data_IF_647538737005
#
_entry.id   IF_647538737005
#
_cell.length_a   1.000
_cell.length_b   1.000
_cell.length_c   1.000
_cell.angle_alpha   90.00
_cell.angle_beta   90.00
_cell.angle_gamma   90.00
#
_symmetry.space_group_name_H-M   'P 1'
#
loop_
_entity.id
_entity.type
_entity.pdbx_description
1 polymer ?
#
# COMPACT_ATOMS: atom_id res chain seq x y z
N UNK A 1 -9.96 -16.82 5.71
CA UNK A 1 -8.74 -15.92 5.51
C UNK A 1 -7.82 -16.64 6.61
N UNK A 2 -7.96 -17.10 7.37
CA UNK A 2 -6.70 -17.73 7.90
C UNK A 2 -6.17 -18.49 7.87
N UNK A 3 -6.60 -19.87 6.99
CA UNK A 3 -6.26 -20.82 6.52
C UNK A 3 -5.03 -20.74 5.39
N UNK A 4 -5.30 -19.96 4.67
CA UNK A 4 -3.97 -19.62 3.59
C UNK A 4 -2.51 -18.98 4.08
N UNK A 5 -2.93 -18.04 5.05
CA UNK A 5 -1.92 -17.43 5.78
C UNK A 5 -1.64 -18.10 6.62
N UNK A 6 -1.75 -19.02 7.45
CA UNK A 6 -1.31 -19.89 8.65
C UNK A 6 -0.53 -20.95 7.64
N UNK A 7 0.12 -21.37 6.39
CA UNK A 7 0.97 -22.12 6.04
C UNK A 7 1.88 -21.23 5.64
N UNK A 8 1.96 -20.03 5.54
CA UNK A 8 2.98 -19.06 5.67
C UNK A 8 3.52 -18.96 7.03
N UNK A 9 3.06 -18.88 8.27
CA UNK A 9 3.47 -18.69 9.70
C UNK A 9 4.85 -19.83 9.92
N UNK A 10 4.70 -21.18 9.72
CA UNK A 10 5.51 -22.02 9.63
C UNK A 10 6.73 -21.83 8.80
N UNK A 11 6.82 -21.01 7.57
CA UNK A 11 8.31 -20.21 6.71
C UNK A 11 8.45 -19.00 7.30
N UNK A 12 8.08 -18.39 8.51
CA UNK A 12 8.86 -16.97 8.55
C UNK A 12 8.90 -17.90 10.77
N UNK A 13 9.94 -17.90 10.62
CA UNK A 13 10.17 -17.62 12.13
C UNK A 13 9.27 -16.73 13.11
N UNK A 14 8.38 -16.97 14.19
CA UNK A 14 7.56 -16.36 14.57
C UNK A 14 8.49 -15.08 15.50
N UNK A 15 8.42 -14.27 15.08
CA UNK A 15 9.34 -13.20 15.81
C UNK A 15 8.78 -12.57 17.26
N UNK A 16 9.98 -12.90 17.84
CA UNK A 16 9.33 -12.40 19.54
C UNK A 16 8.60 -10.95 18.87
N UNK A 17 7.45 -11.00 19.85
CA UNK A 17 6.75 -8.97 19.96
C UNK A 17 7.90 -8.15 20.09
N UNK A 18 8.03 -7.55 19.43
CA UNK A 18 9.04 -6.56 19.54
C UNK A 18 8.39 -4.87 18.57
N UNK A 19 8.07 -3.93 19.61
CA UNK A 19 7.99 -2.62 19.50
C UNK A 19 9.01 -1.67 17.99
N UNK A 20 10.11 -2.82 18.17
CA UNK A 20 11.15 -1.81 17.23
C UNK A 20 11.19 -2.61 16.24
N UNK A 21 11.84 -1.74 15.19
CA UNK A 21 11.87 -2.45 13.45
C UNK A 21 13.78 -3.26 13.66
N UNK A 22 13.56 -4.25 13.40
CA UNK A 22 14.64 -4.71 13.02
C UNK A 22 15.01 -4.89 11.80
N UNK A 23 16.37 -4.16 10.94
CA UNK A 23 16.54 -4.77 9.62
C UNK A 23 17.07 -6.19 10.40
N UNK A 24 16.79 -7.33 9.00
CA UNK A 24 17.46 -8.78 8.75
C UNK A 24 19.48 -8.33 7.99
N UNK A 25 20.20 -9.19 8.54
CA UNK A 25 20.75 -9.48 8.60
C UNK A 25 22.04 -9.56 6.63
N UNK A 26 20.86 -10.11 6.55
CA UNK A 26 20.55 -10.82 4.79
C UNK A 26 18.94 -11.08 4.45
N UNK A 27 19.33 -10.91 2.84
CA UNK A 27 17.47 -11.49 2.08
C UNK A 27 17.22 -13.11 2.87
N UNK A 28 18.06 -13.50 2.85
CA UNK A 28 18.08 -15.06 2.98
C UNK A 28 17.59 -15.75 4.28
N UNK A 29 17.76 -14.56 5.64
CA UNK A 29 17.40 -14.09 6.88
C UNK A 29 15.74 -13.84 6.76
N UNK A 30 15.29 -13.67 5.75
CA UNK A 30 13.70 -12.89 5.61
C UNK A 30 13.02 -14.06 4.64
N UNK A 31 13.56 -14.25 3.92
CA UNK A 31 12.93 -15.10 2.13
C UNK A 31 14.00 -16.12 2.06
N UNK A 32 12.91 -17.46 2.53
CA UNK A 32 13.63 -18.79 2.16
C UNK A 32 13.64 -18.61 0.84
N UNK A 33 14.43 -19.33 0.45
CA UNK A 33 14.79 -20.02 -1.25
C UNK A 33 13.44 -20.85 -1.26
N UNK A 34 12.82 -20.59 -2.19
CA UNK A 34 11.89 -21.71 -2.63
C UNK A 34 12.03 -23.43 -3.31
N UNK A 35 11.95 -24.33 -2.67
CA UNK A 35 12.08 -25.74 -2.67
C UNK A 35 11.22 -26.23 -3.64
N UNK A 36 11.64 -26.72 -4.68
CA UNK A 36 11.12 -27.54 -5.81
C UNK A 36 10.36 -28.95 -5.32
N UNK A 37 11.07 -29.26 -4.03
CA UNK A 37 10.65 -30.69 -3.41
C UNK A 37 9.39 -29.97 -3.07
N UNK A 38 8.73 -28.73 -2.61
CA UNK A 38 7.58 -28.25 -1.41
C UNK A 38 6.72 -27.29 -2.34
N UNK A 39 7.37 -26.43 -3.01
CA UNK A 39 6.52 -25.60 -4.01
C UNK A 39 6.59 -25.79 -5.33
N UNK A 40 6.95 -26.99 -5.78
CA UNK A 40 7.23 -27.47 -6.81
C UNK A 40 7.78 -26.50 -7.81
N UNK A 41 7.61 -27.41 -9.13
CA UNK A 41 9.43 -26.89 -10.04
C UNK A 41 8.35 -25.49 -10.90
N UNK A 42 7.19 -25.16 -10.77
CA UNK A 42 6.80 -24.16 -11.61
C UNK A 42 7.60 -22.79 -10.83
N UNK A 43 8.02 -22.23 -10.05
CA UNK A 43 8.21 -21.35 -9.22
C UNK A 43 9.95 -21.08 -10.10
N UNK A 44 10.37 -22.29 -10.68
CA UNK A 44 11.79 -21.68 -11.84
C UNK A 44 11.38 -21.48 -12.92
N UNK A 45 10.29 -21.76 -13.63
CA UNK A 45 10.12 -21.45 -15.15
C UNK A 45 9.31 -20.55 -15.37
N UNK A 46 10.35 -19.70 -16.23
CA UNK A 46 9.68 -18.58 -17.45
C UNK A 46 8.31 -18.54 -17.49
N UNK A 47 7.55 -17.62 -17.88
CA UNK A 47 6.25 -17.37 -17.98
C UNK A 47 6.51 -17.79 -20.21
N UNK A 48 5.62 -18.82 -20.70
CA UNK A 48 5.69 -19.01 -21.57
C UNK A 48 4.83 -18.52 -22.56
N UNK A 49 4.37 -17.47 -21.85
CA UNK A 49 3.00 -16.55 -22.57
C UNK A 49 3.01 -15.07 -22.28
N UNK A 50 4.00 -14.77 -21.46
CA UNK A 50 4.55 -13.24 -21.75
C UNK A 50 4.58 -12.67 -22.66
N UNK A 51 3.63 -11.70 -23.46
CA UNK A 51 3.46 -11.20 -24.44
C UNK A 51 3.55 -9.86 -24.48
N UNK A 52 4.09 -9.36 -22.89
CA UNK A 52 4.72 -7.70 -22.79
C UNK A 52 5.51 -7.48 -22.59
N UNK A 53 6.24 -7.04 -23.51
CA UNK A 53 8.16 -6.51 -23.22
C UNK A 53 8.74 -5.44 -23.09
N UNK A 54 9.17 -4.74 -22.71
CA UNK A 54 9.97 -3.85 -22.03
C UNK A 54 10.13 -2.63 -23.20
N UNK A 55 10.43 -1.40 -23.48
CA UNK A 55 11.08 -0.91 -24.64
C UNK A 55 12.67 -1.16 -24.57
N UNK A 56 12.97 -1.05 -25.59
CA UNK A 56 14.33 -1.75 -26.23
C UNK A 56 15.41 -1.48 -25.12
N UNK A 57 15.62 0.24 -24.43
CA UNK A 57 16.53 0.82 -24.01
C UNK A 57 16.43 0.73 -22.30
N UNK A 58 15.30 -0.10 -22.22
CA UNK A 58 14.80 0.25 -20.62
C UNK A 58 16.21 -0.72 -20.24
N UNK A 59 16.54 -0.35 -19.38
CA UNK A 59 17.91 -0.63 -18.12
C UNK A 59 17.15 -0.51 -16.90
N UNK A 60 17.48 -2.29 -16.22
CA UNK A 60 17.43 -2.68 -14.92
C UNK A 60 18.75 -2.17 -14.19
N UNK A 61 18.53 -1.71 -12.46
CA UNK A 61 19.49 -1.86 -12.31
C UNK A 61 19.77 -3.17 -11.26
N UNK A 62 20.41 -3.83 -11.30
CA UNK A 62 20.47 -5.15 -10.70
C UNK A 62 21.51 -5.20 -9.23
N UNK A 63 22.45 -4.29 -9.15
CA UNK A 63 23.41 -3.80 -8.35
C UNK A 63 23.00 -3.52 -7.22
N UNK A 64 22.29 -2.68 -7.10
CA UNK A 64 21.75 -1.65 -6.11
C UNK A 64 21.08 -2.49 -5.50
N UNK A 65 21.38 -2.46 -4.27
CA UNK A 65 20.74 -3.56 -3.09
C UNK A 65 18.95 -2.47 -2.77
N UNK A 66 17.93 -3.26 -2.49
CA UNK A 66 16.83 -2.22 -2.69
C UNK A 66 16.71 -2.43 -1.06
N UNK A 67 17.07 -3.67 -0.90
CA UNK A 67 16.28 -4.58 0.74
C UNK A 67 17.43 -3.87 1.80
N UNK A 68 16.11 -3.07 2.91
CA UNK A 68 16.58 -2.45 4.15
C UNK A 68 17.16 -1.09 3.68
N UNK A 69 16.63 -0.07 2.95
CA UNK A 69 16.83 1.40 2.77
C UNK A 69 15.35 2.07 2.56
N UNK A 70 14.95 1.32 3.04
CA UNK A 70 13.32 2.36 3.12
C UNK A 70 13.31 1.69 4.86
N UNK A 71 12.91 3.03 5.69
CA UNK A 71 13.37 3.33 7.24
C UNK A 71 11.54 2.86 7.63
N UNK A 72 11.57 1.74 8.33
CA UNK A 72 10.35 1.28 9.06
C UNK A 72 9.23 2.32 8.90
N UNK A 73 8.14 1.53 8.92
CA UNK A 73 7.08 2.73 9.16
C UNK A 73 6.04 1.76 10.59
N UNK A 74 4.63 2.39 11.06
CA UNK A 74 3.61 1.85 11.88
C UNK A 74 2.63 1.70 10.81
N UNK A 75 2.32 2.70 10.06
CA UNK A 75 1.03 2.95 9.22
C UNK A 75 1.18 3.35 8.14
N UNK A 76 0.35 2.93 6.87
CA UNK A 76 0.72 3.25 5.82
C UNK A 76 -0.72 4.12 4.85
N UNK A 77 -0.85 5.09 4.48
CA UNK A 77 -1.95 6.10 4.23
C UNK A 77 -2.08 6.57 2.47
N UNK A 78 -2.82 5.36 1.79
CA UNK A 78 -2.58 5.71 0.21
C UNK A 78 -3.50 6.51 -0.28
N UNK A 79 -3.41 7.80 -0.66
CA UNK A 79 -4.78 8.69 -0.80
C UNK A 79 -5.05 8.34 -2.35
N UNK A 80 -6.71 8.12 -2.92
CA UNK A 80 -6.71 7.97 -3.99
C UNK A 80 -6.93 9.36 -4.52
N UNK A 81 -5.99 9.92 -5.71
CA UNK A 81 -5.99 11.16 -6.81
C UNK A 81 -6.58 11.44 -7.82
N UNK A 82 -6.71 9.60 -8.70
CA UNK A 82 -7.07 9.53 -9.81
C UNK A 82 -6.39 9.65 -10.83
N UNK A 83 -4.92 10.72 -10.62
CA UNK A 83 -3.66 10.53 -11.35
C UNK A 83 -2.48 9.72 -11.68
N UNK A 84 -1.86 9.35 -12.72
CA UNK A 84 -1.10 8.80 -12.79
C UNK A 84 0.40 9.22 -12.89
N UNK A 85 0.97 10.85 -12.17
CA UNK A 85 2.06 10.78 -12.06
C UNK A 85 1.41 12.27 -11.10
N UNK A 86 2.47 12.79 -10.61
CA UNK A 86 2.75 13.54 -9.44
C UNK A 86 4.00 14.51 -9.34
N UNK A 87 3.98 15.22 -8.30
CA UNK A 87 4.98 16.35 -8.26
C UNK A 87 5.87 15.33 -7.52
N UNK A 88 7.20 16.07 -7.07
CA UNK A 88 8.40 15.17 -7.20
C UNK A 88 7.98 14.45 -5.56
N UNK A 89 7.63 15.50 -4.75
CA UNK A 89 7.11 14.94 -3.31
C UNK A 89 5.34 15.43 -3.19
N UNK A 90 4.76 14.46 -2.60
CA UNK A 90 3.69 14.46 -2.70
C UNK A 90 3.13 15.19 -1.73
N UNK A 91 4.09 15.71 -1.09
CA UNK A 91 3.47 16.37 0.09
C UNK A 91 3.36 18.01 -0.46
N UNK A 92 4.01 18.54 -1.68
CA UNK A 92 4.22 19.50 -2.33
C UNK A 92 2.28 20.08 -3.04
N UNK A 93 1.63 18.90 -2.97
CA UNK A 93 0.52 19.06 -4.04
C UNK A 93 -0.71 19.93 -3.16
N UNK A 94 -0.33 21.10 -3.81
CA UNK A 94 -1.28 22.13 -2.94
C UNK A 94 -2.41 22.17 -3.02
N UNK A 95 -3.58 22.24 -2.12
CA UNK A 95 -4.39 21.86 -1.93
C UNK A 95 -5.18 20.86 -1.37
N UNK A 96 -4.34 19.48 -1.33
CA UNK A 96 -4.64 18.48 -1.47
C UNK A 96 -4.63 17.95 0.32
N UNK A 97 -5.44 16.52 0.27
CA UNK A 97 -5.23 16.32 1.31
C UNK A 97 -3.76 15.62 1.45
N UNK A 98 -2.72 15.10 0.87
CA UNK A 98 -1.35 14.75 1.13
C UNK A 98 -0.77 16.20 1.81
N UNK A 99 -0.73 17.31 1.34
CA UNK A 99 -0.46 18.27 1.52
C UNK A 99 -1.04 18.81 2.95
N UNK A 100 -2.43 18.95 3.30
CA UNK A 100 -2.88 18.67 4.93
C UNK A 100 -1.76 17.67 5.93
N UNK A 101 -1.64 16.65 5.39
CA UNK A 101 -1.06 15.01 6.13
C UNK A 101 0.10 15.60 6.56
N UNK A 102 1.02 15.96 6.05
CA UNK A 102 2.54 16.53 5.70
C UNK A 102 2.27 17.90 6.88
N UNK A 103 1.40 18.82 7.10
CA UNK A 103 1.38 19.97 7.84
C UNK A 103 0.52 19.68 9.28
N UNK A 104 0.04 18.45 9.45
CA UNK A 104 -0.78 17.55 10.62
C UNK A 104 0.41 17.42 11.47
N UNK A 105 -0.33 17.37 12.92
CA UNK A 105 0.88 16.36 13.87
C UNK A 105 0.64 14.85 13.58
N UNK A 106 2.31 14.24 14.05
CA UNK A 106 2.51 12.85 13.73
C UNK A 106 1.58 12.03 14.31
N UNK A 107 0.88 10.88 13.90
CA UNK A 107 0.30 10.48 14.55
C UNK A 107 1.13 9.58 15.64
N UNK A 108 0.40 9.16 16.56
CA UNK A 108 0.66 8.69 17.95
C UNK A 108 1.40 7.34 18.54
N UNK A 109 0.68 6.14 17.31
CA UNK A 109 0.88 5.17 16.97
C UNK A 109 2.04 4.89 16.34
N UNK A 110 3.20 5.54 16.10
CA UNK A 110 3.98 5.43 14.89
C UNK A 110 4.41 6.31 13.96
N UNK A 111 5.13 6.03 13.57
CA UNK A 111 5.85 6.96 11.96
C UNK A 111 4.46 6.28 10.36
N UNK A 112 3.72 7.33 10.06
CA UNK A 112 3.12 7.01 8.93
C UNK A 112 3.79 7.25 7.85
N UNK A 113 3.56 6.39 7.23
CA UNK A 113 3.85 6.52 5.26
C UNK A 113 2.99 6.79 4.57
N UNK A 114 3.21 7.98 3.56
CA UNK A 114 2.10 8.46 2.97
C UNK A 114 2.53 8.31 1.66
N UNK A 115 1.43 7.99 0.59
CA UNK A 115 1.42 7.87 -0.24
C UNK A 115 0.33 7.99 -1.37
N UNK A 116 0.24 8.69 -2.70
CA UNK A 116 -0.72 9.00 -3.79
C UNK A 116 -0.62 7.71 -4.53
N UNK A 117 -1.92 7.50 -4.96
CA UNK A 117 -2.39 6.37 -5.78
C UNK A 117 -3.30 6.93 -6.94
N UNK A 118 -3.55 6.28 -7.95
CA UNK A 118 -4.53 6.38 -9.01
C UNK A 118 -5.33 5.29 -8.69
N UNK A 119 -5.92 5.18 -7.18
CA UNK A 119 -7.60 5.03 -6.97
C UNK A 119 -8.15 5.71 -8.16
N UNK A 120 -9.61 5.91 -7.91
CA UNK A 120 -10.26 6.58 -8.97
C UNK A 120 -10.77 7.15 -7.48
N UNK A 121 -11.16 8.52 -7.53
CA UNK A 121 -11.93 9.20 -6.60
C UNK A 121 -13.66 9.47 -6.90
N UNK A 122 -13.94 9.14 -5.45
CA UNK A 122 -15.46 9.45 -5.51
C UNK A 122 -15.98 9.97 -6.38
N UNK A 123 -16.95 9.61 -7.98
CA UNK A 123 -17.50 10.73 -8.87
C UNK A 123 -18.56 12.04 -7.90
N UNK A 124 -18.76 11.99 -7.27
CA UNK A 124 -19.21 13.18 -6.03
C UNK A 124 -17.95 13.88 -6.06
N UNK A 125 -17.09 13.85 -6.75
CA UNK A 125 -15.78 14.62 -5.71
C UNK A 125 -15.53 15.85 -7.06
N UNK A 126 -16.08 16.41 -8.24
CA UNK A 126 -16.27 17.46 -8.79
C UNK A 126 -16.61 18.20 -8.72
N UNK A 127 -17.81 18.22 -7.69
CA UNK A 127 -18.70 19.46 -7.50
C UNK A 127 -19.10 19.20 -5.96
N UNK A 128 -18.16 19.36 -5.10
CA UNK A 128 -18.76 20.16 -3.94
C UNK A 128 -18.74 21.66 -3.49
N UNK A 129 -19.94 22.52 -3.22
CA UNK A 129 -20.25 23.49 -2.95
C UNK A 129 -19.48 24.54 -2.93
N UNK A 130 -18.57 24.27 -1.76
CA UNK A 130 -17.51 24.27 -1.30
C UNK A 130 -16.21 24.49 -1.81
N UNK A 131 -15.82 24.11 -2.91
CA UNK A 131 -14.86 23.59 -3.85
C UNK A 131 -13.80 23.06 -3.06
N UNK A 132 -14.13 22.09 -2.38
CA UNK A 132 -13.23 21.32 -1.49
C UNK A 132 -13.20 20.03 -2.38
N UNK A 133 -12.23 19.08 -2.85
CA UNK A 133 -12.40 17.97 -3.45
C UNK A 133 -12.35 16.70 -2.57
N UNK A 134 -13.05 16.06 -2.08
CA UNK A 134 -13.18 14.83 -1.23
C UNK A 134 -12.47 13.90 -2.28
N UNK A 135 -11.97 12.52 -1.49
CA UNK A 135 -10.81 11.80 -1.83
C UNK A 135 -11.44 10.70 -1.01
N UNK A 136 -11.09 9.74 -1.13
CA UNK A 136 -10.63 8.16 -0.31
C UNK A 136 -9.58 7.91 -0.01
N UNK A 137 -9.26 7.74 1.42
CA UNK A 137 -7.88 7.48 1.60
C UNK A 137 -7.77 5.68 2.29
N UNK A 138 -7.21 4.76 1.87
CA UNK A 138 -7.00 3.60 2.47
C UNK A 138 -6.09 3.49 3.25
N UNK A 139 -6.06 2.58 4.22
CA UNK A 139 -5.08 2.87 5.60
C UNK A 139 -4.73 1.60 5.62
N UNK A 140 -3.60 0.95 5.90
CA UNK A 140 -2.94 -0.40 5.92
C UNK A 140 -2.08 -0.12 7.32
N UNK A 141 -1.59 -1.19 8.13
CA UNK A 141 -2.42 -2.44 8.16
C UNK A 141 -3.66 -2.79 8.31
N UNK A 142 -4.75 -1.80 8.53
CA UNK A 142 -6.12 -2.17 8.83
C UNK A 142 -6.91 -2.55 7.99
N UNK A 143 -6.60 -2.37 6.28
CA UNK A 143 -7.32 -2.48 5.41
C UNK A 143 -9.12 -1.91 5.27
N UNK A 144 -8.64 -1.02 5.90
CA UNK A 144 -9.76 -0.25 5.67
C UNK A 144 -10.00 1.32 5.03
N UNK A 145 -10.89 1.16 3.86
CA UNK A 145 -11.19 2.31 3.23
C UNK A 145 -11.42 3.00 3.46
N UNK A 146 -11.51 4.85 4.14
CA UNK A 146 -12.21 6.06 4.81
C UNK A 146 -12.62 6.98 3.45
N UNK A 147 -13.63 7.24 3.33
CA UNK A 147 -14.41 7.99 2.29
C UNK A 147 -14.65 9.19 2.80
N UNK A 148 -14.70 10.66 2.17
CA UNK A 148 -15.17 11.56 2.00
C UNK A 148 -13.83 12.39 2.44
N UNK A 149 -12.86 12.05 3.13
CA UNK A 149 -11.34 12.72 3.47
C UNK A 149 -11.26 13.69 2.42
N UNK A 150 -11.78 15.47 3.20
CA UNK A 150 -10.68 16.44 2.71
C UNK A 150 -9.80 16.65 3.29
N UNK A 151 -9.12 18.11 2.99
CA UNK A 151 -7.74 18.84 3.33
C UNK A 151 -8.07 18.92 5.00
N UNK A 152 -9.47 19.29 5.13
CA UNK A 152 -9.78 19.63 6.92
C UNK A 152 -10.31 18.87 7.62
N UNK A 153 -10.30 17.81 7.04
CA UNK A 153 -10.80 16.53 8.07
C UNK A 153 -9.29 15.82 8.09
N UNK A 154 -8.40 15.94 7.83
CA UNK A 154 -6.93 15.46 8.21
C UNK A 154 -6.40 15.30 9.46
N UNK A 155 -7.03 16.09 10.53
CA UNK A 155 -6.74 16.32 11.97
C UNK A 155 -7.69 15.31 12.48
N UNK A 156 -8.81 15.46 12.34
CA UNK A 156 -9.71 14.10 12.91
C UNK A 156 -9.36 12.30 12.27
N UNK A 157 -8.73 12.63 11.05
CA UNK A 157 -8.55 11.13 10.83
C UNK A 157 -7.22 10.94 11.33
N UNK A 158 -6.16 11.70 11.27
CA UNK A 158 -5.44 11.05 12.26
C UNK A 158 -5.49 10.81 13.58
N UNK A 159 -6.56 11.46 14.28
CA UNK A 159 -6.52 11.56 15.71
C UNK A 159 -7.70 9.68 15.92
N UNK A 160 -8.62 9.46 14.90
CA UNK A 160 -10.16 8.96 15.31
C UNK A 160 -9.44 7.62 14.93
N UNK A 161 -9.05 7.95 12.95
CA UNK A 161 -8.57 6.79 12.30
C UNK A 161 -7.05 6.34 12.71
N UNK A 162 -6.05 7.16 12.49
CA UNK A 162 -5.07 6.24 12.35
C UNK A 162 -4.49 6.23 13.57
N UNK A 163 -4.13 6.75 14.78
CA UNK A 163 -3.87 6.63 16.23
C UNK A 163 -4.55 5.16 16.55
N UNK A 164 -5.98 5.04 16.26
CA UNK A 164 -6.36 4.22 17.05
C UNK A 164 -6.06 2.61 15.97
N UNK A 165 -5.76 2.69 14.72
CA UNK A 165 -5.60 1.58 13.72
C UNK A 165 -4.11 0.21 14.40
N UNK A 166 -4.45 -0.82 14.06
CA UNK A 166 -3.47 -1.77 14.27
C UNK A 166 -2.31 -1.13 13.24
N UNK A 167 -0.79 -1.40 13.66
CA UNK A 167 0.79 -0.94 13.20
C UNK A 167 1.35 -2.57 12.27
N UNK A 168 2.01 -2.02 11.95
CA UNK A 168 2.84 -3.13 11.22
C UNK A 168 3.69 -4.33 12.38
N UNK A 169 3.34 -3.66 13.92
CA UNK A 169 4.48 -4.61 15.28
C UNK A 169 2.89 -4.77 15.73
N UNK A 170 1.67 -4.71 15.74
CA UNK A 170 0.55 -5.29 15.96
C UNK A 170 1.17 -6.94 15.81
N UNK A 171 0.68 -7.70 17.21
CA UNK A 171 0.83 -9.02 17.02
C UNK A 171 -1.03 -9.53 15.58
N UNK A 172 -0.65 -10.38 14.61
CA UNK A 172 -1.51 -10.82 14.06
C UNK A 172 -2.68 -11.53 14.78
N UNK A 173 -3.75 -10.60 15.71
CA UNK A 173 -4.49 -11.18 16.60
C UNK A 173 -5.90 -12.47 15.85
N UNK A 174 -6.41 -13.13 16.23
CA UNK A 174 -7.49 -13.82 16.04
C UNK A 174 -8.35 -12.20 15.48
N UNK A 175 -9.14 -12.49 13.88
CA UNK A 175 -9.70 -11.50 12.90
C UNK A 175 -11.56 -11.25 14.07
N UNK A 176 -11.38 -12.32 14.68
CA UNK A 176 -12.97 -11.89 15.61
C UNK A 176 -12.59 -10.80 16.70
N UNK A 177 -11.20 -10.27 17.18
CA UNK A 177 -10.51 -9.20 17.70
C UNK A 177 -10.55 -7.66 17.51
N UNK A 178 -9.91 -7.49 15.98
CA UNK A 178 -9.73 -6.76 15.16
C UNK A 178 -10.88 -5.24 15.38
N UNK A 179 -11.15 -5.30 15.84
CA UNK A 179 -12.54 -4.47 15.73
C UNK A 179 -12.43 -3.02 16.55
N UNK A 180 -10.98 -2.80 16.97
CA UNK A 180 -10.65 -1.54 17.47
C UNK A 180 -11.39 -0.01 16.52
N UNK A 181 -11.69 -0.63 15.61
CA UNK A 181 -11.94 0.91 14.56
C UNK A 181 -13.29 0.70 14.32
N UNK A 182 -13.92 -0.28 14.65
CA UNK A 182 -15.61 -0.46 14.27
C UNK A 182 -16.29 -0.18 15.40
N UNK A 183 -15.52 -0.20 16.40
CA UNK A 183 -16.47 0.61 17.94
C UNK A 183 -16.13 2.05 18.27
N UNK A 184 -15.32 2.42 17.47
CA UNK A 184 -15.09 4.11 17.41
C UNK A 184 -15.95 5.06 16.85
N UNK A 185 -16.59 6.05 17.47
CA UNK A 185 -17.53 6.96 16.51
C UNK A 185 -16.40 7.58 15.79
N UNK A 186 -16.92 7.52 13.98
CA UNK A 186 -16.24 8.54 12.86
C UNK A 186 -16.75 9.72 13.33
N UNK A 187 -15.55 10.51 13.19
CA UNK A 187 -16.20 12.10 12.82
C UNK A 187 -17.28 12.38 11.91
N UNK A 188 -17.73 13.45 12.38
CA UNK A 188 -18.98 13.88 11.25
C UNK A 188 -18.25 14.14 9.69
N UNK A 189 -19.12 13.51 8.89
CA UNK A 189 -18.66 13.39 7.58
C UNK A 189 -17.57 12.66 7.08
N UNK A 190 -17.15 11.49 7.69
CA UNK A 190 -15.86 10.32 7.65
C UNK A 190 -16.70 9.32 7.40
N UNK A 191 -16.78 8.33 6.03
CA UNK A 191 -17.46 7.12 6.10
C UNK A 191 -16.11 5.95 5.92
N UNK A 192 -16.45 5.15 6.89
CA UNK A 192 -15.47 3.70 6.79
C UNK A 192 -15.83 2.33 6.60
N UNK A 193 -15.04 2.04 5.34
CA UNK A 193 -15.69 0.66 4.58
C UNK A 193 -14.85 -0.33 4.95
N UNK A 194 -14.74 -1.72 5.07
CA UNK A 194 -14.00 -2.56 4.98
C UNK A 194 -13.84 -2.83 3.27
N UNK A 195 -11.94 -3.48 3.13
CA UNK A 195 -11.19 -3.30 2.09
C UNK A 195 -11.76 -4.96 1.20
N UNK A 196 -12.88 -5.23 0.34
CA UNK A 196 -12.73 -6.34 -0.22
C UNK A 196 -11.99 -7.16 -0.87
N UNK A 197 -10.19 -6.75 -1.01
CA UNK A 197 -9.62 -7.17 -1.49
C UNK A 197 -8.81 -8.06 -0.62
N UNK A 198 -8.13 -9.46 -0.62
CA UNK A 198 -7.34 -10.31 0.49
C UNK A 198 -5.98 -9.56 -0.20
N UNK A 199 -5.81 -9.19 -1.35
CA UNK A 199 -4.17 -8.37 -1.75
C UNK A 199 -4.30 -7.64 -2.26
N UNK A 200 -3.05 -6.39 -1.55
CA UNK A 200 -2.88 -5.20 -2.89
C UNK A 200 -1.52 -5.51 -2.75
N UNK A 201 -1.47 -4.85 -4.47
CA UNK A 201 -0.30 -5.18 -5.20
C UNK A 201 0.31 -3.49 -5.66
N UNK A 202 1.46 -2.65 -5.05
CA UNK A 202 1.43 -1.63 -5.28
C UNK A 202 2.46 -1.78 -6.31
N UNK A 203 2.78 -0.70 -7.02
CA UNK A 203 3.18 -0.55 -7.89
C UNK A 203 3.88 0.77 -8.24
N UNK A 204 4.67 1.09 -8.24
CA UNK A 204 5.55 2.56 -8.34
C UNK A 204 5.44 2.83 -9.60
N UNK A 205 4.68 4.21 -9.98
CA UNK A 205 4.48 4.43 -11.19
C UNK A 205 5.14 6.14 -11.63
N UNK A 206 5.53 6.40 -10.73
CA UNK A 206 6.10 8.18 -10.27
C UNK A 206 6.75 8.46 -11.67
N UNK A 207 6.56 8.89 -12.57
CA UNK A 207 7.41 9.10 -13.63
C UNK A 207 8.35 10.22 -13.61
N UNK A 208 7.73 11.44 -13.12
CA UNK A 208 8.53 12.86 -12.69
C UNK A 208 9.69 12.38 -11.61
N UNK A 209 9.67 11.28 -10.66
CA UNK A 209 10.69 11.27 -10.24
C UNK A 209 11.63 9.98 -10.64
N UNK A 210 11.20 9.15 -10.95
CA UNK A 210 12.06 7.99 -12.08
C UNK A 210 11.32 7.69 -13.53
N UNK A 211 11.34 8.08 -14.26
CA UNK A 211 11.18 7.20 -15.63
C UNK A 211 10.76 6.15 -15.70
N UNK A 212 11.78 5.05 -15.08
CA UNK A 212 11.52 3.82 -15.13
C UNK A 212 10.24 3.27 -14.70
N UNK A 213 10.20 4.01 -13.63
CA UNK A 213 8.84 3.54 -13.27
C UNK A 213 7.58 3.64 -13.57
N UNK A 214 7.96 5.03 -14.58
CA UNK A 214 6.69 5.97 -15.41
C UNK A 214 6.57 4.87 -16.17
N UNK A 215 7.60 3.71 -17.00
CA UNK A 215 7.66 3.15 -18.22
C UNK A 215 6.99 1.91 -17.99
N UNK A 216 7.80 1.30 -16.78
CA UNK A 216 7.68 -0.41 -16.12
C UNK A 216 6.15 -0.28 -15.60
N UNK A 217 5.60 0.65 -14.99
CA UNK A 217 4.67 0.32 -14.04
C UNK A 217 3.04 -0.26 -14.62
N UNK A 218 2.85 0.69 -16.09
CA UNK A 218 1.63 0.25 -16.99
C UNK A 218 1.55 -1.13 -17.39
N UNK A 219 3.15 -1.59 -17.95
CA UNK A 219 3.14 -2.93 -18.36
C UNK A 219 2.61 -3.98 -17.44
N UNK A 220 3.80 -4.18 -16.34
CA UNK A 220 3.51 -5.00 -15.67
C UNK A 220 2.34 -4.61 -14.98
N UNK A 221 1.48 -3.80 -14.31
CA UNK A 221 -0.15 -3.71 -14.37
C UNK A 221 -0.95 -4.61 -15.03
N UNK A 222 -0.37 -4.63 -16.78
CA UNK A 222 -1.42 -4.96 -17.56
C UNK A 222 -0.73 -6.67 -17.62
N UNK A 223 0.01 -6.90 -17.01
CA UNK A 223 0.69 -8.58 -16.78
C UNK A 223 -0.02 -9.16 -15.23
N UNK A 224 0.18 -8.85 -14.61
CA UNK A 224 -0.17 -8.87 -13.48
C UNK A 224 -1.88 -9.16 -13.45
N UNK A 225 -2.92 -7.96 -14.03
CA UNK A 225 -4.43 -7.79 -14.17
C UNK A 225 -4.10 -9.43 -14.80
N UNK A 226 -3.66 -9.39 -15.98
CA UNK A 226 -3.69 -10.61 -16.87
C UNK A 226 -4.03 -12.10 -16.36
N UNK A 227 -3.04 -11.98 -15.44
CA UNK A 227 -2.78 -13.48 -14.67
C UNK A 227 -3.49 -13.25 -13.84
N UNK A 228 -4.09 -12.68 -12.44
CA UNK A 228 -4.77 -12.54 -11.49
C UNK A 228 -6.21 -12.77 -11.94
N UNK A 229 -6.65 -12.15 -13.41
CA UNK A 229 -7.74 -12.54 -13.73
C UNK A 229 -8.59 -13.84 -13.71
N UNK A 230 -7.49 -14.56 -14.59
CA UNK A 230 -7.30 -15.90 -14.68
C UNK A 230 -7.73 -16.71 -13.58
N UNK A 231 -7.26 -16.34 -12.43
CA UNK A 231 -6.60 -17.11 -11.17
C UNK A 231 -8.32 -16.86 -9.88
N UNK A 232 -8.60 -16.48 -10.47
CA UNK A 232 -10.26 -15.66 -9.89
C UNK A 232 -9.43 -15.33 -8.61
N UNK A 233 -8.58 -14.42 -8.44
CA UNK A 233 -7.95 -13.64 -6.91
C UNK A 233 -8.98 -12.70 -6.77
N UNK A 234 -9.16 -12.12 -5.66
CA UNK A 234 -9.87 -10.84 -5.46
C UNK A 234 -8.74 -10.09 -4.62
N UNK A 235 -7.85 -9.12 -5.95
CA UNK A 235 -6.54 -8.36 -5.59
C UNK A 235 -7.07 -7.23 -6.55
N UNK A 236 -6.30 -6.46 -6.00
CA UNK A 236 -6.48 -5.06 -6.54
C UNK A 236 -5.03 -4.48 -6.88
N UNK A 237 -4.81 -3.88 -8.33
CA UNK A 237 -3.36 -3.54 -8.37
C UNK A 237 -3.47 -2.76 -8.95
N UNK A 238 -2.93 -1.46 -7.90
CA UNK A 238 -2.95 -0.31 -7.93
C UNK A 238 -1.30 0.30 -8.02
N UNK A 239 -1.37 1.48 -8.68
CA UNK A 239 -0.52 2.50 -9.57
C UNK A 239 -0.44 3.42 -8.43
N UNK A 240 1.08 3.56 -8.13
CA UNK A 240 0.80 4.67 -6.84
C UNK A 240 2.26 5.69 -7.05
N UNK A 241 2.49 6.29 -6.38
CA UNK A 241 4.10 7.18 -5.95
C UNK A 241 4.99 6.42 -5.25
N UNK A 242 6.41 6.88 -5.04
CA UNK A 242 7.26 6.26 -4.78
C UNK A 242 6.84 5.75 -3.61
N UNK A 243 7.48 3.93 -2.99
CA UNK A 243 6.94 3.56 -1.87
C UNK A 243 7.48 3.48 -0.62
N UNK A 244 8.56 4.32 -1.37
CA UNK A 244 9.98 4.96 -0.12
C UNK A 244 11.26 4.88 -0.83
N UNK A 245 11.54 5.82 -1.07
CA UNK A 245 13.01 6.79 -1.10
C UNK A 245 12.59 8.42 -1.30
#
# INVERSE_FOLDING_TARGET
MASLLRGLSYRFNTPTPSTDFKKAKNEDALFPKTDPAVDGEDCLHDCESCSIKYPRKFEIDQDDKLYGNIGGWNTHLIVATGKTDWVRDVADEKGSVMEAVSKAEEPTNGKMMLSASNMPIPHSSHSDPDGQVRTTVLLLPAFKFIDNVTPAAVPDLIQHCVNNAPTNTSPLADPASDNSLTSTPLPAGLDMRDCPHNYLILLCSHATRDARCGQSAPLLKKELERQLRLRNYASRVCRMTNLGY
#
